data_IF_879317589911
#
_entry.id   IF_879317589911
#
_cell.length_a   1.000
_cell.length_b   1.000
_cell.length_c   1.000
_cell.angle_alpha   90.00
_cell.angle_beta   90.00
_cell.angle_gamma   90.00
#
_symmetry.space_group_name_H-M   'P 1'
#
loop_
_entity.id
_entity.type
_entity.pdbx_description
1 polymer ?
#
# COMPACT_ATOMS: atom_id res chain seq x y z
N UNK A 1 11.43 -11.73 -6.13
CA UNK A 1 10.04 -11.60 -6.23
C UNK A 1 8.72 -11.80 -6.30
N UNK A 2 8.77 -13.09 -6.04
CA UNK A 2 7.86 -14.10 -5.81
C UNK A 2 7.38 -13.88 -4.05
N UNK A 3 8.26 -13.60 -3.50
CA UNK A 3 8.14 -13.58 -1.98
C UNK A 3 7.07 -11.93 -1.75
N UNK A 4 7.30 -11.27 -2.64
CA UNK A 4 6.63 -9.65 -1.93
C UNK A 4 5.18 -10.17 -2.78
N UNK A 5 4.84 -10.92 -3.94
CA UNK A 5 3.63 -11.06 -4.28
C UNK A 5 3.17 -12.28 -3.42
N UNK A 6 3.44 -13.14 -2.84
CA UNK A 6 3.34 -13.44 -2.04
C UNK A 6 2.37 -12.81 -1.07
N UNK A 7 3.42 -11.56 -0.05
CA UNK A 7 3.32 -10.89 0.82
C UNK A 7 2.02 -9.95 0.13
N UNK A 8 1.58 -9.47 -0.79
CA UNK A 8 0.50 -8.74 -1.10
C UNK A 8 -0.16 -9.64 -1.39
N UNK A 9 -0.34 -11.02 -1.97
CA UNK A 9 -1.55 -11.47 -2.03
C UNK A 9 -1.80 -12.25 -0.65
N UNK A 10 -1.43 -12.16 0.45
CA UNK A 10 -1.63 -12.70 1.93
C UNK A 10 -2.29 -11.28 2.63
N UNK A 11 -1.45 -10.44 2.44
CA UNK A 11 -1.96 -8.85 3.24
C UNK A 11 -3.00 -8.59 2.77
N UNK A 12 -3.60 -8.70 1.43
CA UNK A 12 -4.68 -8.13 0.79
C UNK A 12 -5.84 -9.05 1.24
N UNK A 13 -5.99 -10.70 1.01
CA UNK A 13 -6.74 -11.62 2.11
C UNK A 13 -7.00 -11.09 3.53
N UNK A 14 -6.44 -10.43 4.27
CA UNK A 14 -6.58 -10.23 5.81
C UNK A 14 -8.22 -8.77 5.71
N UNK A 15 -8.55 -9.73 6.35
CA UNK A 15 -10.30 -8.97 6.95
C UNK A 15 -11.04 -8.41 5.41
N UNK A 16 -11.07 -8.90 4.10
CA UNK A 16 -11.38 -9.20 2.98
C UNK A 16 -12.02 -10.72 3.08
N UNK A 17 -13.63 -10.71 2.13
CA UNK A 17 -13.91 -11.91 1.75
C UNK A 17 -13.16 -12.73 -0.01
N UNK A 18 -12.63 -13.57 0.04
CA UNK A 18 -11.81 -13.99 -0.74
C UNK A 18 -12.08 -15.51 -1.79
N UNK A 19 -11.94 -15.26 -3.01
CA UNK A 19 -12.26 -16.02 -3.73
C UNK A 19 -11.17 -17.07 -4.85
N UNK A 20 -10.99 -18.18 -5.20
CA UNK A 20 -10.83 -18.77 -5.71
C UNK A 20 -10.98 -18.94 -7.37
N UNK A 21 -10.23 -18.68 -8.35
CA UNK A 21 -10.65 -18.19 -9.85
C UNK A 21 -9.14 -18.64 -10.28
N UNK A 22 -9.03 -20.31 -10.72
CA UNK A 22 -7.90 -20.55 -11.35
C UNK A 22 -7.27 -20.26 -10.84
N UNK A 23 -5.67 -19.56 -11.40
CA UNK A 23 -4.42 -18.91 -10.95
C UNK A 23 -5.05 -17.29 -10.45
N UNK A 24 -5.52 -17.05 -9.96
CA UNK A 24 -6.54 -15.79 -9.33
C UNK A 24 -6.96 -16.09 -7.74
N UNK A 25 -6.35 -14.73 -7.06
CA UNK A 25 -7.06 -15.10 -5.58
C UNK A 25 -7.35 -13.26 -5.85
N UNK A 26 -8.90 -13.80 -6.01
CA UNK A 26 -9.95 -12.42 -5.81
C UNK A 26 -10.12 -11.91 -4.63
N UNK A 27 -10.19 -11.09 -3.41
CA UNK A 27 -10.47 -10.27 -2.91
C UNK A 27 -11.85 -9.29 -3.04
N UNK A 28 -12.81 -9.34 -1.96
CA UNK A 28 -13.80 -8.17 -1.31
C UNK A 28 -13.64 -7.75 -0.48
N UNK A 29 -14.34 -6.40 -0.20
CA UNK A 29 -14.72 -5.93 1.27
C UNK A 29 -16.35 -5.84 0.82
N UNK A 30 -16.53 -6.19 1.83
CA UNK A 30 -18.26 -6.10 2.40
C UNK A 30 -19.00 -4.81 2.58
N UNK A 31 -19.66 -4.57 1.48
CA UNK A 31 -20.42 -3.29 1.76
C UNK A 31 -19.71 -1.97 1.02
N UNK A 32 -18.29 -2.28 0.38
CA UNK A 32 -17.50 -0.74 -0.22
C UNK A 32 -17.36 -1.86 -1.33
N UNK A 33 -17.50 -0.72 -2.41
CA UNK A 33 -16.86 -0.74 -3.66
C UNK A 33 -16.03 -0.20 -4.46
N UNK A 34 -14.70 0.33 -3.32
CA UNK A 34 -13.81 1.51 -3.94
C UNK A 34 -13.06 0.42 -4.32
N UNK A 35 -12.36 0.28 -5.70
CA UNK A 35 -11.53 -0.24 -6.67
C UNK A 35 -10.47 -0.35 -5.55
N UNK A 36 -9.81 -0.20 -4.91
CA UNK A 36 -8.46 -0.35 -4.50
C UNK A 36 -8.59 -1.40 -3.10
N UNK A 37 -10.08 -1.50 -3.10
CA UNK A 37 -10.31 -2.57 -1.56
C UNK A 37 -10.76 -3.89 -2.14
N UNK A 38 -11.37 -3.49 -3.73
CA UNK A 38 -11.57 -5.26 -4.60
C UNK A 38 -10.49 -5.10 -6.14
N UNK A 39 -9.92 -6.27 -5.46
CA UNK A 39 -9.36 -6.69 -6.78
C UNK A 39 -8.55 -7.85 -6.41
N UNK A 40 -8.01 -8.32 -7.63
CA UNK A 40 -7.28 -9.76 -7.39
C UNK A 40 -6.21 -10.05 -7.75
N UNK A 41 -5.12 -10.67 -7.46
CA UNK A 41 -3.96 -10.99 -7.53
C UNK A 41 -3.60 -12.04 -7.90
N UNK A 42 -2.82 -12.85 -9.21
CA UNK A 42 -2.23 -13.92 -9.70
C UNK A 42 -1.36 -14.29 -8.81
N UNK A 43 -1.25 -15.94 -9.18
CA UNK A 43 -0.28 -16.79 -8.64
C UNK A 43 1.24 -16.44 -9.15
N UNK A 44 1.85 -16.76 -8.02
CA UNK A 44 3.41 -16.80 -8.82
C UNK A 44 3.67 -17.74 -9.91
N UNK A 45 3.94 -17.56 -10.97
CA UNK A 45 3.65 -18.01 -12.03
C UNK A 45 2.58 -18.72 -12.69
N UNK A 46 1.74 -18.18 -12.35
CA UNK A 46 0.49 -18.95 -12.66
C UNK A 46 0.50 -18.14 -13.97
N UNK A 47 0.00 -19.08 -14.97
CA UNK A 47 0.00 -18.86 -16.34
C UNK A 47 -2.46 -18.94 -16.80
N UNK A 48 -2.41 -17.81 -16.45
CA UNK A 48 -4.30 -17.74 -17.07
C UNK A 48 -4.37 -18.24 -18.22
N UNK A 49 -5.98 -18.91 -18.84
CA UNK A 49 -6.66 -19.02 -19.78
C UNK A 49 -7.45 -18.27 -19.87
N UNK A 50 -7.68 -17.67 -20.86
CA UNK A 50 -9.33 -16.76 -21.32
C UNK A 50 -10.32 -16.98 -21.08
N UNK A 51 -10.23 -18.52 -20.96
CA UNK A 51 -11.43 -18.74 -19.47
C UNK A 51 -11.74 -18.49 -17.92
N UNK A 52 -10.06 -18.61 -17.78
CA UNK A 52 -9.98 -17.88 -16.09
C UNK A 52 -10.79 -16.68 -16.15
N UNK A 53 -10.15 -15.45 -17.30
CA UNK A 53 -10.15 -14.70 -17.10
C UNK A 53 -11.81 -14.18 -17.19
N UNK A 54 -12.29 -15.04 -18.06
CA UNK A 54 -13.98 -14.77 -18.19
C UNK A 54 -14.63 -15.56 -16.74
N UNK A 55 -14.09 -16.25 -16.07
CA UNK A 55 -14.71 -16.47 -14.72
C UNK A 55 -14.59 -15.38 -13.65
N UNK A 56 -13.22 -14.69 -13.74
CA UNK A 56 -12.82 -13.63 -12.66
C UNK A 56 -13.72 -12.39 -13.05
N UNK A 57 -13.92 -11.78 -14.32
CA UNK A 57 -14.89 -11.11 -14.95
C UNK A 57 -16.22 -11.30 -14.44
N UNK A 58 -17.20 -12.15 -14.29
CA UNK A 58 -18.01 -12.68 -13.96
C UNK A 58 -18.02 -12.65 -12.73
N UNK A 59 -17.26 -13.28 -12.07
CA UNK A 59 -16.93 -12.97 -10.22
C UNK A 59 -17.76 -12.07 -9.61
N UNK A 60 -16.74 -10.94 -10.38
CA UNK A 60 -16.82 -8.98 -9.88
C UNK A 60 -18.22 -8.70 -10.25
N UNK A 61 -18.40 -8.71 -11.14
CA UNK A 61 -19.36 -8.18 -12.27
C UNK A 61 -20.97 -8.67 -11.22
N UNK A 62 -20.73 -10.07 -10.56
CA UNK A 62 -21.89 -10.73 -9.97
C UNK A 62 -21.97 -10.30 -8.86
N UNK A 63 -20.80 -9.11 -8.31
CA UNK A 63 -20.97 -8.60 -6.91
C UNK A 63 -21.27 -6.82 -7.38
N UNK A 64 -21.36 -6.79 -8.55
CA UNK A 64 -21.82 -5.23 -8.95
C UNK A 64 -20.14 -4.75 -8.80
N UNK A 65 -19.21 -5.12 -8.62
CA UNK A 65 -17.77 -4.69 -8.79
C UNK A 65 -17.00 -4.61 -9.94
N UNK A 66 -16.06 -3.30 -9.92
CA UNK A 66 -15.28 -3.72 -11.41
C UNK A 66 -14.56 -4.88 -11.46
N UNK A 67 -14.46 -5.32 -12.20
CA UNK A 67 -12.92 -6.36 -12.37
C UNK A 67 -11.72 -5.75 -12.37
N UNK A 68 -11.03 -6.15 -11.66
CA UNK A 68 -9.64 -5.13 -11.37
C UNK A 68 -8.38 -6.27 -10.79
N UNK A 69 -7.63 -6.06 -11.28
CA UNK A 69 -6.16 -6.75 -10.51
C UNK A 69 -4.98 -5.59 -10.38
N UNK A 70 -4.53 -6.01 -9.52
CA UNK A 70 -2.63 -5.49 -8.77
C UNK A 70 -1.90 -6.85 -8.78
N UNK A 71 -0.92 -6.24 -9.49
CA UNK A 71 0.03 -7.06 -9.27
C UNK A 71 1.47 -6.89 -10.09
N UNK A 72 2.14 -8.00 -9.16
CA UNK A 72 3.78 -7.99 -9.76
C UNK A 72 4.14 -9.10 -11.21
N UNK A 73 4.07 -7.54 -12.11
CA UNK A 73 4.54 -7.93 -13.30
C UNK A 73 5.72 -9.58 -13.84
N UNK A 74 6.75 -9.50 -12.99
CA UNK A 74 7.55 -10.29 -12.82
C UNK A 74 7.56 -11.58 -11.77
N UNK A 75 6.17 -11.71 -11.48
CA UNK A 75 5.83 -12.77 -10.73
C UNK A 75 4.99 -13.75 -11.21
N UNK A 76 3.86 -12.95 -12.33
CA UNK A 76 2.96 -13.65 -13.13
C UNK A 76 3.21 -12.71 -14.87
N UNK A 77 4.82 -13.41 -15.31
CA UNK A 77 4.63 -12.49 -16.54
C UNK A 77 3.26 -12.68 -17.54
N UNK A 78 2.71 -13.95 -17.72
CA UNK A 78 2.34 -14.41 -18.76
C UNK A 78 0.53 -13.56 -18.69
N UNK A 79 0.67 -13.09 -17.19
CA UNK A 79 -0.67 -12.55 -17.07
C UNK A 79 -1.39 -11.72 -17.71
N UNK A 80 -0.48 -10.42 -17.82
CA UNK A 80 -0.78 -9.23 -18.38
C UNK A 80 -1.35 -9.41 -19.74
N UNK A 81 -0.35 -10.46 -20.91
CA UNK A 81 -1.23 -10.54 -22.43
C UNK A 81 -2.47 -11.10 -22.16
N UNK A 82 -2.71 -12.06 -21.73
CA UNK A 82 -4.48 -12.76 -21.05
C UNK A 82 -5.03 -12.04 -20.77
N UNK A 83 -4.76 -11.13 -19.66
CA UNK A 83 -5.91 -10.14 -18.96
C UNK A 83 -6.26 -9.30 -20.63
N UNK A 84 -5.52 -8.98 -21.29
CA UNK A 84 -5.35 -7.72 -22.44
C UNK A 84 -6.75 -7.93 -23.32
N UNK A 85 -5.97 -9.85 -23.60
CA UNK A 85 -6.75 -10.06 -24.80
C UNK A 85 -8.17 -10.81 -24.70
N UNK A 86 -8.41 -11.10 -22.90
CA UNK A 86 -9.85 -10.83 -22.24
C UNK A 86 -10.47 -9.43 -21.98
N UNK A 87 -9.98 -8.22 -22.78
CA UNK A 87 -10.93 -7.26 -22.24
C UNK A 87 -10.58 -5.90 -21.24
N UNK A 88 -9.19 -6.73 -20.63
CA UNK A 88 -8.75 -5.66 -19.81
C UNK A 88 -8.05 -3.84 -20.01
N UNK A 89 -8.14 -3.20 -19.58
CA UNK A 89 -7.10 -2.65 -19.64
C UNK A 89 -5.82 -2.12 -18.82
N UNK A 90 -4.78 -1.77 -19.22
CA UNK A 90 -3.60 -1.68 -18.56
C UNK A 90 -3.92 0.69 -18.05
N UNK A 91 -4.67 0.33 -16.69
CA UNK A 91 -4.45 1.38 -16.27
C UNK A 91 -3.20 2.32 -15.93
N UNK A 92 -2.04 1.15 -15.03
CA UNK A 92 -0.88 2.42 -14.55
C UNK A 92 0.28 1.02 -14.55
N UNK A 93 1.27 1.74 -15.02
CA UNK A 93 2.67 1.00 -14.58
C UNK A 93 3.36 1.68 -13.15
N UNK A 94 3.31 1.25 -12.48
CA UNK A 94 3.86 1.15 -10.99
C UNK A 94 5.00 0.90 -10.67
N UNK A 95 6.28 1.82 -10.29
CA UNK A 95 7.08 1.20 -9.33
C UNK A 95 7.59 0.33 -7.96
N UNK A 96 7.49 -0.96 -8.05
CA UNK A 96 7.88 -1.22 -7.00
C UNK A 96 9.24 -0.98 -5.98
N UNK A 97 9.53 -0.33 -4.84
CA UNK A 97 10.59 -0.20 -4.48
C UNK A 97 11.11 -0.66 -3.47
N UNK A 98 12.05 -0.92 -3.19
CA UNK A 98 12.73 -1.30 -1.85
C UNK A 98 13.73 -1.03 -1.12
N UNK A 99 13.95 -1.22 0.12
CA UNK A 99 15.40 -0.88 1.23
C UNK A 99 15.03 -2.04 1.59
N UNK A 100 16.61 -2.41 1.43
CA UNK A 100 16.99 -3.47 2.08
C UNK A 100 18.21 -3.05 2.89
N UNK A 101 18.42 -3.87 4.07
CA UNK A 101 19.35 -3.40 5.64
C UNK A 101 20.64 -2.62 5.25
N UNK A 102 21.06 -1.43 5.85
CA UNK A 102 22.19 -0.62 5.11
C UNK A 102 21.98 0.01 3.97
N UNK A 103 20.61 0.07 3.64
CA UNK A 103 20.68 0.94 1.93
C UNK A 103 20.14 2.22 2.44
N UNK A 104 19.04 2.09 3.96
CA UNK A 104 18.47 3.05 4.59
C UNK A 104 19.48 4.54 4.87
N UNK A 105 18.48 5.92 4.12
CA UNK A 105 19.38 7.10 4.12
C UNK A 105 19.21 7.83 5.20
N UNK A 106 19.44 8.14 6.33
CA UNK A 106 18.79 9.14 7.24
C UNK A 106 18.46 10.31 6.75
N UNK A 107 16.59 10.74 7.23
CA UNK A 107 16.36 11.59 6.27
C UNK A 107 16.03 13.14 7.46
N UNK A 108 16.61 14.31 7.60
CA UNK A 108 16.38 15.21 8.87
C UNK A 108 14.62 15.06 8.93
N UNK A 109 14.41 15.51 10.44
CA UNK A 109 12.87 15.84 10.45
C UNK A 109 13.38 17.42 10.70
N UNK A 110 12.09 17.62 9.56
CA UNK A 110 12.19 19.19 8.84
C UNK A 110 12.00 20.16 10.74
N UNK A 111 12.38 21.56 11.06
CA UNK A 111 12.35 22.23 11.78
C UNK A 111 10.55 22.89 12.11
N UNK A 112 10.08 22.27 13.50
CA UNK A 112 9.00 22.96 13.56
C UNK A 112 8.13 21.58 13.29
N UNK A 113 8.81 19.97 13.35
CA UNK A 113 7.69 19.07 13.36
C UNK A 113 8.92 18.10 14.18
N UNK A 114 7.69 17.13 14.68
CA UNK A 114 8.35 16.26 15.81
C UNK A 114 7.49 15.06 15.08
N UNK A 115 8.05 13.74 14.82
CA UNK A 115 7.68 12.43 14.81
C UNK A 115 7.45 12.28 15.96
N UNK A 116 6.31 11.12 15.66
CA UNK A 116 5.64 10.31 16.85
C UNK A 116 5.44 9.19 16.82
N UNK A 117 5.48 8.38 17.61
CA UNK A 117 4.46 6.90 17.21
C UNK A 117 3.06 7.24 18.03
N UNK A 118 1.85 6.97 17.61
CA UNK A 118 1.07 7.08 18.07
C UNK A 118 0.46 6.07 19.12
N UNK A 119 0.36 6.02 20.39
CA UNK A 119 -0.12 5.20 21.33
C UNK A 119 -1.26 5.07 21.82
N UNK A 120 -2.34 5.74 21.52
CA UNK A 120 -3.66 5.83 21.86
C UNK A 120 -4.23 5.84 20.40
N UNK A 121 -6.31 5.44 20.59
CA UNK A 121 -6.57 5.14 19.74
C UNK A 121 -7.24 6.71 19.07
N UNK A 122 -7.07 7.91 20.09
CA UNK A 122 -7.67 8.82 19.47
C UNK A 122 -6.28 9.56 18.73
N UNK A 123 -5.36 9.24 19.09
CA UNK A 123 -3.69 9.44 18.04
C UNK A 123 -3.62 9.13 16.70
N UNK A 124 -4.25 7.73 16.92
CA UNK A 124 -4.08 7.24 15.49
C UNK A 124 -5.28 7.35 14.66
N UNK A 125 -6.57 8.22 15.37
CA UNK A 125 -7.59 8.83 14.64
C UNK A 125 -7.46 9.94 13.71
N UNK A 126 -6.42 10.92 14.58
CA UNK A 126 -5.64 12.18 14.02
C UNK A 126 -4.77 11.77 12.97
N UNK A 127 -3.88 11.19 13.08
CA UNK A 127 -3.09 10.17 12.02
C UNK A 127 -3.94 9.98 10.69
N UNK A 128 -4.85 9.16 11.13
CA UNK A 128 -6.12 8.53 9.61
C UNK A 128 -6.53 9.55 9.26
N UNK A 129 -6.95 10.56 10.20
CA UNK A 129 -8.13 12.07 9.50
C UNK A 129 -7.13 12.25 8.58
N UNK A 130 -5.33 13.22 9.31
CA UNK A 130 -4.58 13.56 8.30
C UNK A 130 -4.14 13.13 7.06
N UNK A 131 -4.63 11.55 7.00
CA UNK A 131 -3.58 10.58 5.82
C UNK A 131 -5.01 10.93 5.25
N UNK A 132 -6.12 11.09 5.37
CA UNK A 132 -7.51 10.79 4.54
C UNK A 132 -7.63 12.16 3.77
N UNK A 133 -7.65 13.39 4.61
CA UNK A 133 -7.55 14.41 3.67
C UNK A 133 -6.18 15.01 3.06
N UNK A 134 -5.01 14.30 3.34
CA UNK A 134 -3.81 14.10 2.49
C UNK A 134 -4.13 13.34 1.07
N UNK A 135 -5.26 12.42 0.77
CA UNK A 135 -5.48 12.10 -0.08
C UNK A 135 -6.51 12.32 -0.57
N UNK A 136 -6.97 13.74 -0.23
CA UNK A 136 -8.53 14.07 -0.97
C UNK A 136 -9.81 13.69 -0.98
N UNK A 137 -9.61 12.60 0.59
CA UNK A 137 -11.04 11.77 0.76
C UNK A 137 -11.72 12.51 1.70
N UNK A 138 -12.80 12.58 2.15
CA UNK A 138 -13.82 13.48 2.73
C UNK A 138 -13.12 12.89 4.17
N UNK A 139 -13.46 14.30 5.16
CA UNK A 139 -12.84 14.03 6.16
C UNK A 139 -13.91 13.25 7.02
N UNK A 140 -13.26 12.27 7.80
CA UNK A 140 -13.91 11.36 8.70
C UNK A 140 -14.36 11.46 10.35
N UNK A 141 -13.57 12.72 10.65
CA UNK A 141 -14.27 12.99 11.80
C UNK A 141 -14.17 12.11 12.83
N UNK A 142 -14.02 12.69 13.59
CA UNK A 142 -14.10 11.43 15.22
C UNK A 142 -14.44 9.61 15.16
N UNK A 143 -14.93 9.77 13.96
CA UNK A 143 -15.47 8.43 13.59
C UNK A 143 -14.58 6.85 12.80
N UNK A 144 -13.67 7.91 12.55
CA UNK A 144 -12.72 6.88 11.87
C UNK A 144 -11.99 5.94 13.32
N UNK A 145 -12.61 4.39 12.98
CA UNK A 145 -11.91 3.30 13.89
C UNK A 145 -10.92 2.85 13.37
N UNK A 146 -9.23 3.27 14.27
CA UNK A 146 -8.02 2.48 13.63
C UNK A 146 -8.64 0.80 13.31
N UNK A 147 -7.73 -0.32 12.41
CA UNK A 147 -7.43 -1.20 12.15
C UNK A 147 -7.37 -2.13 13.58
N UNK A 148 -7.66 -3.40 13.94
CA UNK A 148 -7.16 -3.86 14.89
C UNK A 148 -5.38 -4.11 14.74
N UNK A 149 -5.01 -4.00 13.61
CA UNK A 149 -3.59 -4.40 13.64
C UNK A 149 -2.45 -2.87 13.75
N UNK A 150 -3.66 -1.60 14.00
CA UNK A 150 -3.02 -0.66 14.48
C UNK A 150 -3.00 -0.61 15.31
N UNK A 151 -3.98 -0.91 16.12
CA UNK A 151 -4.39 -0.82 18.07
C UNK A 151 -3.52 -2.00 18.13
N UNK A 152 -3.56 -2.88 18.22
CA UNK A 152 -2.17 -4.24 18.52
C UNK A 152 -0.72 -3.73 18.48
N UNK A 153 -0.30 -2.59 17.68
CA UNK A 153 0.90 -2.56 16.83
C UNK A 153 1.46 -3.53 16.49
N UNK A 154 1.13 -4.24 15.67
CA UNK A 154 1.95 -4.93 14.74
C UNK A 154 1.92 -3.84 13.46
N UNK A 155 1.27 -2.95 13.02
CA UNK A 155 1.44 -2.06 12.09
C UNK A 155 1.93 -0.90 12.82
N UNK A 156 3.27 -0.39 12.19
CA UNK A 156 4.13 0.15 13.06
C UNK A 156 3.25 1.66 12.48
N UNK A 157 3.03 2.35 13.14
CA UNK A 157 2.58 3.98 12.79
C UNK A 157 3.58 5.25 13.11
N UNK A 158 3.12 6.05 12.50
CA UNK A 158 4.07 7.56 12.93
C UNK A 158 3.36 8.31 12.48
N UNK A 159 3.34 9.50 13.10
CA UNK A 159 2.56 10.66 12.39
C UNK A 159 3.49 11.97 12.88
N UNK A 160 3.45 12.88 11.95
CA UNK A 160 3.87 14.70 11.92
C UNK A 160 2.98 15.20 12.75
N UNK A 161 3.54 15.60 13.91
CA UNK A 161 3.12 17.16 14.40
C UNK A 161 3.55 18.34 14.10
N UNK A 162 3.04 19.51 14.32
CA UNK A 162 3.57 21.02 14.42
C UNK A 162 4.21 20.32 16.41
N UNK A 163 4.88 21.68 16.36
CA UNK A 163 5.05 22.28 17.80
C UNK A 163 4.39 22.42 18.24
N UNK A 164 3.41 22.70 18.57
CA UNK A 164 1.65 23.46 18.64
C UNK A 164 0.95 22.36 19.06
N UNK A 165 1.23 20.75 18.74
CA UNK A 165 0.49 19.48 18.55
C UNK A 165 -0.26 19.26 17.50
N UNK A 166 -0.54 20.11 16.36
CA UNK A 166 -1.32 19.46 15.12
C UNK A 166 -0.97 18.59 14.46
N UNK A 167 -1.55 17.21 14.24
CA UNK A 167 -1.15 15.79 12.98
C UNK A 167 -1.50 17.28 11.54
N UNK A 168 -0.40 16.81 11.00
CA UNK A 168 -0.02 17.36 9.76
C UNK A 168 0.31 16.35 8.93
N UNK A 169 0.51 14.96 9.31
CA UNK A 169 0.64 13.63 8.09
C UNK A 169 1.06 12.65 9.14
N UNK A 170 1.01 11.79 8.31
CA UNK A 170 1.46 10.54 9.02
C UNK A 170 1.69 9.17 8.06
N UNK A 171 1.61 7.69 8.32
CA UNK A 171 2.15 6.80 7.51
C UNK A 171 2.32 5.56 8.41
N UNK A 172 2.10 4.20 7.98
CA UNK A 172 2.24 3.13 8.17
C UNK A 172 3.11 2.37 7.82
N UNK A 173 4.16 1.35 8.35
CA UNK A 173 4.64 0.21 8.01
C UNK A 173 3.98 -1.49 8.32
N UNK A 174 3.11 -2.03 7.59
CA UNK A 174 2.41 -3.36 7.51
C UNK A 174 3.54 -4.10 8.87
N UNK A 175 2.71 -5.20 9.06
CA UNK A 175 3.37 -6.02 10.17
C UNK A 175 4.09 -6.77 8.92
N UNK A 176 5.17 -7.49 10.03
CA UNK A 176 6.48 -8.00 9.11
C UNK A 176 6.16 -9.66 8.91
N UNK A 177 5.94 -9.68 7.68
CA UNK A 177 5.74 -11.25 7.15
C UNK A 177 6.74 -11.96 6.32
N UNK A 178 7.10 -12.91 6.58
CA UNK A 178 8.46 -13.87 6.11
C UNK A 178 9.60 -12.43 5.66
N UNK A 179 10.07 -11.26 6.58
CA UNK A 179 10.77 -10.68 6.68
C UNK A 179 10.30 -9.20 5.76
N UNK A 180 9.65 -8.88 4.98
CA UNK A 180 8.64 -8.42 4.30
C UNK A 180 7.78 -7.34 4.86
N UNK A 181 7.97 -6.26 5.01
CA UNK A 181 7.48 -4.84 5.38
C UNK A 181 6.97 -3.60 4.41
N UNK A 182 5.39 -3.49 4.43
CA UNK A 182 5.16 -2.69 3.34
C UNK A 182 4.92 -1.01 3.92
N UNK A 183 5.92 -0.39 3.36
CA UNK A 183 5.56 1.46 3.87
C UNK A 183 4.47 1.83 3.04
N UNK A 184 3.27 1.88 3.84
CA UNK A 184 1.83 2.19 2.96
C UNK A 184 1.35 3.79 3.92
N UNK A 185 0.45 4.61 2.87
CA UNK A 185 -0.36 5.59 3.51
C UNK A 185 0.44 7.04 3.61
N UNK A 186 1.31 7.19 3.33
CA UNK A 186 2.05 8.61 3.52
C UNK A 186 1.17 9.32 2.94
N UNK A 187 1.01 10.25 4.01
CA UNK A 187 0.22 11.10 3.86
C UNK A 187 0.79 12.70 4.29
N UNK A 188 0.68 13.96 3.93
CA UNK A 188 0.92 14.34 4.48
C UNK A 188 -0.36 16.09 3.81
N UNK A 189 -0.78 17.20 4.57
CA UNK A 189 -1.91 17.99 4.51
C UNK A 189 -0.98 19.10 3.70
N UNK A 190 -1.49 19.69 2.56
CA UNK A 190 -1.21 20.40 1.50
C UNK A 190 -0.44 21.61 1.66
N UNK A 191 -0.44 22.57 2.76
CA UNK A 191 0.35 23.48 3.82
C UNK A 191 1.72 23.24 4.24
N UNK A 192 1.72 21.97 4.22
CA UNK A 192 2.88 21.00 4.66
C UNK A 192 4.00 20.53 4.03
N UNK A 193 3.65 20.17 2.83
CA UNK A 193 4.49 19.42 1.75
C UNK A 193 5.49 20.53 1.37
N UNK A 194 6.06 19.52 0.33
CA UNK A 194 7.65 19.89 0.01
C UNK A 194 8.69 20.35 1.12
N UNK A 195 8.18 20.45 1.99
CA UNK A 195 8.95 20.47 3.14
C UNK A 195 10.22 19.06 3.86
N UNK A 196 10.08 18.25 3.20
CA UNK A 196 10.72 17.00 3.23
C UNK A 196 9.92 15.92 4.73
N UNK A 197 8.83 16.17 5.16
CA UNK A 197 8.30 15.68 5.96
C UNK A 197 8.16 14.06 5.81
N UNK A 198 7.14 13.83 4.27
CA UNK A 198 7.37 12.79 3.61
C UNK A 198 8.59 11.87 3.53
N UNK A 199 10.04 12.55 3.06
CA UNK A 199 10.77 11.80 3.33
C UNK A 199 10.90 11.21 5.11
N UNK A 200 10.91 11.95 5.75
CA UNK A 200 11.30 11.93 7.82
C UNK A 200 10.36 10.62 7.51
N UNK A 201 9.09 10.92 7.33
CA UNK A 201 7.55 9.84 7.86
C UNK A 201 8.52 8.09 7.40
N UNK A 202 8.66 8.40 5.79
CA UNK A 202 9.30 7.08 5.30
C UNK A 202 10.14 6.47 6.13
N UNK A 203 11.71 7.31 5.87
CA UNK A 203 12.79 6.85 6.89
C UNK A 203 12.78 6.53 8.12
N UNK A 204 11.75 7.05 8.87
CA UNK A 204 11.12 6.74 10.62
C UNK A 204 10.93 4.96 9.80
N UNK A 205 9.45 5.11 9.44
CA UNK A 205 8.95 3.43 9.54
C UNK A 205 9.76 2.42 8.86
N UNK A 206 10.65 2.68 7.84
CA UNK A 206 11.69 1.85 7.31
C UNK A 206 12.71 1.54 8.43
N UNK A 207 12.99 2.37 9.41
CA UNK A 207 14.03 2.14 10.23
C UNK A 207 13.78 1.29 11.35
N UNK A 208 12.11 1.40 11.83
CA UNK A 208 11.59 1.09 12.93
C UNK A 208 11.00 -0.42 12.72
N UNK A 209 10.25 -0.56 10.95
CA UNK A 209 10.84 -1.84 10.19
C UNK A 209 12.05 -2.69 10.22
N UNK A 210 13.03 -2.86 10.22
CA UNK A 210 14.64 -3.10 10.46
C UNK A 210 14.67 -3.41 11.40
N UNK A 211 14.54 -2.40 12.56
CA UNK A 211 14.65 -3.07 14.35
C UNK A 211 13.84 -3.82 14.78
N UNK A 212 12.51 -4.03 13.82
CA UNK A 212 11.73 -5.25 14.42
C UNK A 212 12.28 -6.60 13.49
N UNK A 213 13.13 -6.38 12.68
CA UNK A 213 13.75 -7.67 11.94
C UNK A 213 12.97 -7.58 11.00
N UNK A 214 12.29 -6.61 10.30
CA UNK A 214 12.18 -6.56 8.52
C UNK A 214 13.61 -6.60 7.43
N UNK A 215 13.58 -7.21 6.67
CA UNK A 215 14.80 -7.21 6.10
C UNK A 215 14.66 -6.78 4.12
N UNK A 216 13.30 -6.86 4.15
CA UNK A 216 12.38 -6.60 2.84
C UNK A 216 11.65 -5.24 3.10
N UNK A 217 11.72 -4.38 3.05
CA UNK A 217 11.18 -2.86 3.56
C UNK A 217 10.53 -2.24 2.26
N UNK A 218 9.02 -2.51 1.87
CA UNK A 218 9.23 -2.18 0.32
C UNK A 218 7.91 -1.11 0.55
N UNK A 219 7.80 -0.46 -0.99
CA UNK A 219 6.81 0.42 -1.25
C UNK A 219 6.34 0.40 -2.20
N UNK A 220 5.39 1.06 -2.68
CA UNK A 220 4.88 1.73 -4.32
C UNK A 220 4.29 3.17 -4.12
N UNK A 221 4.75 3.61 -4.81
CA UNK A 221 5.07 5.34 -4.75
C UNK A 221 3.35 5.51 -5.40
N UNK A 222 2.85 6.46 -4.83
CA UNK A 222 1.53 7.39 -5.46
C UNK A 222 2.10 8.01 -6.50
N UNK A 223 1.26 8.37 -7.64
CA UNK A 223 1.58 9.40 -8.56
C UNK A 223 2.21 10.58 -8.30
N UNK A 224 2.91 10.75 -9.56
CA UNK A 224 3.73 12.21 -9.35
C UNK A 224 5.11 11.92 -9.07
N UNK A 225 5.92 12.98 -8.41
CA UNK A 225 7.03 13.19 -7.55
C UNK A 225 7.48 11.67 -6.57
N UNK A 226 6.70 11.07 -6.12
CA UNK A 226 7.18 10.26 -4.92
C UNK A 226 8.47 9.26 -5.17
N UNK A 227 8.30 8.74 -6.20
CA UNK A 227 9.94 7.78 -7.08
C UNK A 227 11.00 8.67 -6.19
N UNK A 228 11.10 10.10 -6.51
CA UNK A 228 12.10 10.64 -6.51
C UNK A 228 12.30 11.08 -4.78
N UNK A 229 10.92 11.05 -3.91
CA UNK A 229 11.39 11.11 -2.35
C UNK A 229 11.73 10.06 -2.02
N UNK A 230 11.62 8.68 -1.86
CA UNK A 230 11.65 7.15 -1.82
C UNK A 230 12.80 7.12 -1.75
N UNK A 231 13.88 7.31 -3.35
CA UNK A 231 14.95 6.99 -3.78
C UNK A 231 15.50 8.06 -3.03
N UNK A 232 15.23 9.02 -2.46
CA UNK A 232 16.22 9.54 -2.05
C UNK A 232 16.47 9.12 -0.16
N UNK A 233 15.48 8.56 0.38
CA UNK A 233 16.00 7.49 1.81
C UNK A 233 16.45 6.64 1.64
N UNK A 234 16.58 6.06 0.22
CA UNK A 234 17.54 4.93 -0.02
C UNK A 234 16.78 3.55 -1.04
N UNK A 235 15.68 4.03 -0.75
CA UNK A 235 14.61 2.83 -2.06
C UNK A 235 14.88 3.08 -3.20
N UNK A 236 15.31 1.74 -3.99
CA UNK A 236 15.10 1.81 -5.28
C UNK A 236 14.41 0.36 -5.73
N UNK A 237 13.94 0.55 -7.28
CA UNK A 237 13.00 0.51 -8.15
C UNK A 237 13.67 -1.45 -8.84
N UNK A 238 12.76 -2.31 -8.20
CA UNK A 238 13.52 -3.72 -8.63
C UNK A 238 12.18 -4.23 -9.14
N UNK A 239 10.94 -3.99 -8.90
CA UNK A 239 9.86 -4.39 -10.17
C UNK A 239 8.50 -3.58 -10.30
N UNK A 240 7.95 -3.61 -11.17
CA UNK A 240 6.53 -3.00 -11.72
C UNK A 240 5.56 -3.68 -11.28
N UNK A 241 4.61 -3.16 -10.31
CA UNK A 241 3.48 -3.35 -10.06
C UNK A 241 2.45 -2.78 -11.74
N UNK A 242 1.22 -3.70 -12.16
CA UNK A 242 0.88 -3.26 -12.66
C UNK A 242 -0.94 -3.17 -12.28
N UNK A 243 -1.64 -2.03 -12.67
CA UNK A 243 -2.81 -2.16 -12.41
C UNK A 243 -4.00 -2.32 -13.73
N UNK A 244 -4.74 -3.21 -13.33
CA UNK A 244 -5.48 -3.30 -15.28
C UNK A 244 -7.19 -3.31 -14.56
N UNK A 245 -7.65 -3.42 -14.86
CA UNK A 245 -9.71 -3.14 -14.59
C UNK A 245 -10.37 -3.35 -16.32
N UNK A 246 -11.43 -4.00 -16.46
CA UNK A 246 -12.49 -3.63 -17.28
C UNK A 246 -13.16 -2.50 -17.56
N UNK A 247 -12.96 -1.17 -17.89
CA UNK A 247 -13.43 -0.52 -18.17
C UNK A 247 -15.16 -0.35 -18.85
#
# INVERSE_FOLDING_TARGET
>A
MNALQSYIRTTAAQSRETERIGPFLATYTTGNDHPFLNYAIPDNGGVPTGGDVAKLTEAFRGRGLTPRLEFLTEAAPEAETVLVEGGYTLERRIPLMVCPPGQLVAQPVPTGIVLKAPVTPAELRLMIRAQNIAFGEPDPGEHVEPSPEQLSGETISVMALTETGECVGGGVATAILDGASEVAGIGVLEGYRQRGIAAALTEHLTREAHARGGVSVFLTPGAGQAERVYGRVGFQSVAECVHLSVV
#
